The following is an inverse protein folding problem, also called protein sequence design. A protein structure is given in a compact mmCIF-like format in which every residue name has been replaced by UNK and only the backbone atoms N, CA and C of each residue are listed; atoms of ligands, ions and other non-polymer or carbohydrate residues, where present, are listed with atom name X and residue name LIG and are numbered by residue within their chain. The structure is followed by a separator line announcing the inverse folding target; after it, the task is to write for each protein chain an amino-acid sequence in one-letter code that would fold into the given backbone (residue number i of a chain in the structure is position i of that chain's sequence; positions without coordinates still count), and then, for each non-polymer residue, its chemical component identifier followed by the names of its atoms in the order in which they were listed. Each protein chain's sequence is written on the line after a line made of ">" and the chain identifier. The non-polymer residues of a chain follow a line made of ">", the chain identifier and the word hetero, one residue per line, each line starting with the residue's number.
data_IF_604738109387
#
_entry.id   IF_604738109387
#
_cell.length_a   1.000
_cell.length_b   1.000
_cell.length_c   1.000
_cell.angle_alpha   90.00
_cell.angle_beta   90.00
_cell.angle_gamma   90.00
#
_symmetry.space_group_name_H-M   'P 1'
#
loop_
_entity.id
_entity.type
_entity.pdbx_description
1 polymer ?
#
# COMPACT_ATOMS: atom_id res chain seq x y z
N UNK A 1 -9.91 -5.86 10.63
CA UNK A 1 -9.66 -6.86 9.26
C UNK A 1 -9.48 -5.53 8.56
N UNK A 2 -8.64 -5.28 7.23
CA UNK A 2 -8.49 -4.24 6.37
C UNK A 2 -8.54 -5.46 4.87
N UNK A 3 -10.20 -5.38 5.39
CA UNK A 3 -10.53 -5.91 3.94
C UNK A 3 -11.04 -7.13 3.19
N UNK A 4 -11.46 -7.34 1.69
CA UNK A 4 -12.13 -8.89 1.49
C UNK A 4 -11.18 -9.42 1.24
N UNK A 5 -12.04 -11.34 0.76
CA UNK A 5 -11.18 -12.44 0.97
C UNK A 5 -11.33 -12.91 -0.56
N UNK A 6 -9.99 -13.08 -1.04
CA UNK A 6 -9.92 -13.09 -2.38
C UNK A 6 -8.48 -12.66 -3.16
N UNK A 7 -8.22 -13.03 -4.29
CA UNK A 7 -7.27 -12.75 -5.57
C UNK A 7 -8.33 -11.12 -6.34
N UNK A 8 -6.90 -9.90 -6.49
CA UNK A 8 -7.74 -9.16 -6.82
C UNK A 8 -6.71 -8.74 -7.98
N UNK A 9 -6.70 -8.46 -9.43
CA UNK A 9 -5.77 -8.18 -10.59
C UNK A 9 -5.82 -6.63 -10.43
N UNK A 10 -4.85 -6.28 -10.67
CA UNK A 10 -4.85 -4.38 -10.96
C UNK A 10 -3.83 -4.06 -12.71
N UNK A 11 -4.34 -3.56 -13.32
CA UNK A 11 -3.46 -3.26 -14.49
C UNK A 11 -3.66 -1.45 -14.54
N UNK A 12 -2.25 -0.96 -14.96
CA UNK A 12 -2.31 0.18 -15.23
C UNK A 12 -2.63 0.31 -16.70
N UNK A 13 -3.86 1.42 -17.19
CA UNK A 13 -3.56 2.03 -18.69
C UNK A 13 -3.36 3.51 -18.58
N UNK A 14 -2.39 3.92 -19.32
CA UNK A 14 -2.21 5.79 -18.52
C UNK A 14 -1.60 5.70 -17.66
N UNK A 15 -2.19 6.70 -16.83
CA UNK A 15 -2.22 7.05 -15.72
C UNK A 15 -2.99 6.24 -14.38
N UNK A 16 -3.86 5.40 -14.72
CA UNK A 16 -4.75 5.23 -13.91
C UNK A 16 -4.55 3.49 -14.17
N UNK A 17 -4.31 2.80 -12.26
CA UNK A 17 -4.04 1.91 -12.09
C UNK A 17 -5.55 1.37 -12.10
N UNK A 18 -6.41 0.26 -12.26
CA UNK A 18 -7.84 -0.24 -12.36
C UNK A 18 -8.20 -1.55 -12.02
N UNK A 19 -8.19 -2.18 -11.20
CA UNK A 19 -8.70 -3.26 -10.27
C UNK A 19 -9.50 -3.42 -11.22
N UNK A 20 -10.00 -5.45 -10.65
CA UNK A 20 -11.08 -5.84 -11.17
C UNK A 20 -12.13 -5.84 -10.16
N UNK A 21 -13.56 -5.83 -10.89
CA UNK A 21 -14.40 -4.78 -9.93
C UNK A 21 -14.70 -3.10 -9.82
N UNK A 22 -13.83 -2.66 -10.65
CA UNK A 22 -13.64 -1.58 -11.55
C UNK A 22 -13.41 -0.37 -10.28
N UNK A 23 -12.40 -0.94 -9.28
CA UNK A 23 -11.77 0.83 -8.52
C UNK A 23 -10.55 1.19 -9.53
N UNK A 24 -10.40 2.20 -9.90
CA UNK A 24 -9.68 2.94 -9.50
C UNK A 24 -8.36 4.00 -8.28
N UNK A 25 -7.11 3.56 -8.95
CA UNK A 25 -6.21 4.57 -8.59
C UNK A 25 -5.53 5.66 -9.06
N UNK A 26 -5.11 6.98 -9.15
CA UNK A 26 -4.30 7.53 -9.89
C UNK A 26 -3.24 7.61 -9.39
N UNK A 27 -2.16 8.05 -10.16
CA UNK A 27 -0.31 7.86 -10.03
C UNK A 27 -0.37 8.79 -8.66
N UNK A 28 -0.28 8.51 -7.52
CA UNK A 28 0.09 8.91 -5.73
C UNK A 28 1.34 10.06 -6.42
N UNK A 29 1.27 10.80 -5.84
CA UNK A 29 2.42 11.71 -5.26
C UNK A 29 2.86 11.17 -4.19
N UNK A 30 4.77 11.60 -3.08
CA UNK A 30 5.04 11.73 -2.32
C UNK A 30 3.67 11.86 -0.93
N UNK A 31 2.86 13.39 -1.11
CA UNK A 31 1.82 13.47 -0.25
C UNK A 31 0.83 12.29 0.68
N UNK A 32 0.29 11.93 -0.67
CA UNK A 32 -0.41 10.62 -0.86
C UNK A 32 0.07 9.26 -0.03
N UNK A 33 1.21 9.18 -0.44
CA UNK A 33 1.84 7.54 0.00
C UNK A 33 2.61 8.01 1.30
N UNK A 34 3.10 9.66 1.53
CA UNK A 34 3.58 9.26 3.35
C UNK A 34 2.31 9.51 4.48
N UNK A 35 1.06 9.92 3.78
CA UNK A 35 0.11 10.29 5.04
C UNK A 35 -0.85 9.17 4.47
N UNK A 36 -1.09 8.44 3.53
CA UNK A 36 -2.58 7.79 3.51
C UNK A 36 -3.63 8.31 3.73
N UNK A 37 -3.43 9.01 2.78
CA UNK A 37 -5.07 10.33 3.60
C UNK A 37 -5.40 10.99 2.59
N UNK A 38 -4.63 10.86 1.47
CA UNK A 38 -4.80 12.04 -0.17
C UNK A 38 -4.59 11.30 -1.23
N UNK A 39 -5.15 12.26 -2.17
CA UNK A 39 -5.54 11.47 -3.83
C UNK A 39 -5.83 10.26 -3.76
N UNK A 40 -5.11 9.54 -4.15
CA UNK A 40 -5.93 7.94 -4.41
C UNK A 40 -5.66 6.64 -3.06
N UNK A 41 -5.20 7.63 -2.34
CA UNK A 41 -5.16 6.87 -0.97
C UNK A 41 -6.01 7.57 0.30
N UNK A 42 -7.13 8.36 -0.29
CA UNK A 42 -8.22 9.00 0.27
C UNK A 42 -8.97 8.49 0.92
N UNK A 43 -8.61 7.90 2.10
CA UNK A 43 -9.57 6.98 3.29
C UNK A 43 -11.33 7.59 3.25
N UNK A 44 -11.75 7.71 2.01
CA UNK A 44 -13.50 7.78 2.17
C UNK A 44 -14.16 6.75 2.92
N UNK A 45 -15.45 7.62 3.79
CA UNK A 45 -16.21 6.65 4.29
C UNK A 45 -17.11 5.85 3.04
N UNK A 46 -17.50 6.38 2.47
CA UNK A 46 -18.37 6.15 1.07
C UNK A 46 -17.91 5.05 0.10
N UNK A 47 -16.80 4.93 0.27
CA UNK A 47 -15.78 4.18 -0.75
C UNK A 47 -16.13 2.33 -0.21
N UNK A 48 -16.65 1.73 -1.21
CA UNK A 48 -16.61 0.26 -1.13
C UNK A 48 -15.77 -0.55 -0.55
N UNK A 49 -16.03 -1.60 0.82
CA UNK A 49 -14.85 -2.08 1.28
C UNK A 49 -14.18 -2.73 1.13
N UNK A 50 -14.04 -3.42 -0.62
CA UNK A 50 -13.09 -3.89 -1.34
C UNK A 50 -11.95 -2.88 -1.78
N UNK A 51 -12.62 -1.79 -2.37
CA UNK A 51 -11.58 -0.48 -2.57
C UNK A 51 -10.56 0.19 -1.77
N UNK A 52 -11.47 0.19 -0.32
CA UNK A 52 -10.51 0.50 1.27
C UNK A 52 -9.05 -0.39 1.28
N UNK A 53 -9.59 -1.79 1.51
CA UNK A 53 -8.99 -3.15 1.46
C UNK A 53 -8.26 -3.08 0.20
N UNK A 54 -7.96 -2.44 -0.84
CA UNK A 54 -6.97 -2.47 -2.09
C UNK A 54 -5.67 -0.84 -1.91
N UNK A 55 -6.83 -0.13 -1.72
CA UNK A 55 -5.97 1.04 -1.06
C UNK A 55 -4.82 0.66 0.31
N UNK A 56 -5.48 0.32 0.93
CA UNK A 56 -4.37 0.06 2.67
C UNK A 56 -3.29 -0.70 1.77
N UNK A 57 -3.42 -1.86 1.05
CA UNK A 57 -2.30 -2.99 0.45
C UNK A 57 -1.61 -1.76 -0.64
N UNK A 58 -1.69 -1.22 -1.31
CA UNK A 58 -1.34 -0.20 -1.88
C UNK A 58 -0.21 1.10 -1.66
N UNK A 59 -0.83 1.73 -0.41
CA UNK A 59 -0.12 2.45 0.24
C UNK A 59 0.90 1.82 1.46
N UNK A 60 0.53 0.75 1.62
CA UNK A 60 1.32 -0.47 2.29
C UNK A 60 3.01 -0.66 1.32
N UNK A 61 2.51 -0.87 0.32
CA UNK A 61 3.50 -1.77 -0.32
C UNK A 61 3.95 -0.30 -1.23
N UNK A 62 3.72 0.76 -1.28
CA UNK A 62 4.32 2.09 -1.73
C UNK A 62 5.82 2.59 -0.51
N UNK A 63 5.11 2.52 0.63
CA UNK A 63 6.02 2.63 1.83
C UNK A 63 6.80 1.84 2.25
N UNK A 64 6.86 0.92 1.38
CA UNK A 64 7.70 -0.40 1.96
C UNK A 64 8.65 -0.87 0.56
N UNK A 65 8.47 0.24 -0.36
CA UNK A 65 9.11 0.00 -1.70
C UNK A 65 8.89 -1.30 -2.08
N UNK A 66 7.81 -2.22 -1.97
CA UNK A 66 8.17 -3.74 -2.86
C UNK A 66 7.16 -3.37 -4.55
N UNK A 67 6.65 -2.44 -4.26
CA UNK A 67 5.56 -2.23 -5.97
C UNK A 67 5.70 -2.73 -7.14
N UNK A 68 7.21 -2.67 -7.16
CA UNK A 68 8.00 -3.15 -8.43
C UNK A 68 9.05 -4.39 -7.92
N UNK A 69 8.74 -5.62 -7.31
CA UNK A 69 9.26 -6.36 -7.10
C UNK A 69 8.58 -7.54 -6.50
N UNK A 70 7.47 -6.89 -6.00
CA UNK A 70 6.51 -8.19 -5.29
C UNK A 70 5.21 -7.67 -6.25
N UNK A 71 4.75 -9.00 -7.21
CA UNK A 71 3.26 -8.15 -7.68
C UNK A 71 2.43 -8.55 -7.16
N UNK A 72 2.76 -9.78 -6.48
CA UNK A 72 1.43 -10.25 -5.27
C UNK A 72 1.77 -10.12 -3.82
N UNK A 73 0.64 -8.91 -3.59
CA UNK A 73 0.60 -8.46 -2.13
C UNK A 73 -0.54 -8.93 -1.60
N UNK A 74 -0.37 -8.73 -0.32
CA UNK A 74 0.81 -8.72 0.58
C UNK A 74 1.39 -9.92 0.88
N UNK A 75 0.66 -10.99 0.51
CA UNK A 75 1.40 -12.28 0.69
C UNK A 75 2.22 -12.54 -0.04
N UNK A 76 2.88 -13.61 0.57
CA UNK A 76 4.41 -14.05 -0.02
C UNK A 76 5.40 -12.94 0.03
N UNK A 77 5.22 -11.62 1.11
CA UNK A 77 6.39 -10.76 1.53
C UNK A 77 7.16 -10.81 2.40
N UNK A 78 8.38 -10.78 3.31
CA UNK A 78 8.41 -10.67 4.45
C UNK A 78 9.23 -9.75 4.68
N UNK A 79 9.42 -9.14 6.16
CA UNK A 79 10.03 -7.81 6.49
C UNK A 79 11.43 -7.49 6.32
N UNK A 80 12.52 -8.34 5.50
CA UNK A 80 13.75 -8.47 4.85
C UNK A 80 13.08 -8.13 3.70
N UNK A 81 12.19 -7.95 2.92
CA UNK A 81 11.77 -7.58 1.57
C UNK A 81 11.58 -6.19 1.44
N UNK A 82 11.03 -5.77 2.61
CA UNK A 82 10.75 -3.89 2.83
C UNK A 82 12.16 -3.20 2.52
N UNK A 83 12.12 -2.06 2.34
CA UNK A 83 12.72 -1.06 2.66
C UNK A 83 14.22 -1.04 1.61
N UNK A 84 14.29 -1.95 0.75
CA UNK A 84 15.27 -2.30 -0.02
C UNK A 84 15.30 -1.31 -1.72
N UNK A 85 14.36 -0.59 -1.60
CA UNK A 85 14.65 0.60 -3.04
C UNK A 85 14.93 1.77 -2.69
N UNK A 86 15.91 2.17 -3.63
CA UNK A 86 16.43 3.15 -3.20
C UNK A 86 15.62 4.52 -3.21
N UNK A 87 14.28 4.51 -3.54
CA UNK A 87 13.55 5.19 -2.99
C UNK A 87 12.26 4.38 -1.78
N UNK A 88 12.52 5.08 -0.68
CA UNK A 88 11.56 4.30 0.30
C UNK A 88 11.57 5.04 1.73
N UNK A 89 10.16 5.03 2.28
CA UNK A 89 10.01 5.42 3.78
C UNK A 89 11.05 5.12 4.42
N UNK A 90 12.40 6.34 4.55
CA UNK A 90 13.02 6.29 4.99
C UNK A 90 13.08 6.32 6.83
N UNK A 91 11.98 6.97 7.33
CA UNK A 91 11.42 7.40 8.60
C UNK A 91 10.79 5.52 8.97
N UNK A 92 9.88 4.97 8.34
CA UNK A 92 9.44 3.74 8.81
C UNK A 92 10.66 2.78 8.81
N UNK A 93 11.41 2.69 7.95
CA UNK A 93 12.99 1.63 7.85
C UNK A 93 13.82 2.08 9.09
N UNK A 94 13.73 3.35 9.94
CA UNK A 94 14.49 3.33 10.77
C UNK A 94 13.88 2.92 11.92
N UNK A 95 12.36 3.65 12.31
CA UNK A 95 11.70 2.72 13.32
C UNK A 95 11.40 1.30 13.74
N UNK A 96 10.99 1.04 12.36
CA UNK A 96 11.51 -0.85 12.51
C UNK A 96 12.43 -1.51 12.76
N UNK A 97 13.65 -1.17 12.32
CA UNK A 97 15.07 -0.91 12.98
C UNK A 97 15.22 -1.09 14.37
N UNK A 98 14.68 -0.08 14.99
CA UNK A 98 14.86 0.00 16.36
C UNK A 98 13.83 -0.53 17.35
N UNK A 99 12.51 -0.69 16.84
CA UNK A 99 11.37 -1.12 17.54
C UNK A 99 10.82 -2.00 16.90
N UNK A 100 10.49 -3.52 16.76
CA UNK A 100 9.59 -4.56 16.43
C UNK A 100 8.22 -4.39 16.62
N UNK A 101 7.38 -3.40 17.38
CA UNK A 101 6.58 -3.15 17.49
C UNK A 101 5.87 -1.37 17.23
N UNK A 102 4.66 -1.32 16.92
CA UNK A 102 4.04 0.10 16.69
C UNK A 102 3.85 0.39 15.00
N UNK A 103 3.31 1.49 14.76
CA UNK A 103 2.74 2.00 13.76
C UNK A 103 3.91 3.08 13.10
N UNK A 104 4.57 2.91 12.21
CA UNK A 104 5.10 3.94 11.51
C UNK A 104 4.74 4.94 10.38
N UNK A 105 3.57 3.98 9.83
CA UNK A 105 2.89 5.07 8.65
C UNK A 105 1.15 4.02 9.30
N UNK A 106 0.32 5.29 8.52
CA UNK A 106 -1.49 4.62 8.91
C UNK A 106 -1.73 3.31 8.35
N UNK A 107 -1.30 2.34 7.10
CA UNK A 107 -1.86 1.18 6.93
C UNK A 107 -0.53 -0.12 7.36
N UNK A 108 0.28 0.19 8.72
CA UNK A 108 1.39 -0.26 8.72
C UNK A 108 0.98 -1.52 9.52
N UNK A 109 -0.61 -2.00 9.20
CA UNK A 109 -0.93 -3.04 10.10
C UNK A 109 -1.15 -4.12 8.74
N UNK A 110 -1.05 -3.61 7.58
CA UNK A 110 -1.15 -4.78 6.26
C UNK A 110 0.36 -5.43 6.70
N UNK A 111 0.05 -6.88 6.19
CA UNK A 111 0.66 -7.81 6.63
C UNK A 111 0.41 -9.05 5.60
N UNK A 112 1.30 -10.13 4.79
CA UNK A 112 0.42 -11.36 4.73
C UNK A 112 -0.38 -12.33 5.67
#
# INVERSE_FOLDING_TARGET
>A
LQGVRGVVTGRVSGDTLTFNGGHTFIKPVSKDIFTCNHGPFTNNPADPDDKKAILARLAAGFNRSIMLTHPVQPNGTTTADYYQGAATNHWSRVVHANSPIGYAFPYDDVRP
#
